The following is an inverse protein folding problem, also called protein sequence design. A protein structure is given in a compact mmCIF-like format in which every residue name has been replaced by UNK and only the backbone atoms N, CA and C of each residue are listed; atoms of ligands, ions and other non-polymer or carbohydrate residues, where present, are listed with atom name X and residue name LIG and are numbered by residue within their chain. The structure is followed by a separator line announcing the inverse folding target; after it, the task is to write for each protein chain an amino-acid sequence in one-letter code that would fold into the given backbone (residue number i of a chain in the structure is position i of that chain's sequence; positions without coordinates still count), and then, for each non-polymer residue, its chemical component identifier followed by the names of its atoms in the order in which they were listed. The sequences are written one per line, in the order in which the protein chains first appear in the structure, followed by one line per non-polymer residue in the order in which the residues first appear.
data_IF_860582068959
#
_entry.id   IF_860582068959
#
_cell.length_a   1.000
_cell.length_b   1.000
_cell.length_c   1.000
_cell.angle_alpha   90.00
_cell.angle_beta   90.00
_cell.angle_gamma   90.00
#
_symmetry.space_group_name_H-M   'P 1'
#
loop_
_entity.id
_entity.type
_entity.pdbx_description
1 polymer ?
#
# COMPACT_ATOMS: atom_id res chain seq x y z
N UNK A 1 10.80 -11.01 19.93
CA UNK A 1 12.18 -10.95 20.28
C UNK A 1 11.86 -10.75 21.71
N UNK A 2 13.13 -11.57 23.08
CA UNK A 2 12.80 -11.65 23.97
C UNK A 2 12.89 -10.48 24.66
N UNK A 3 11.77 -10.08 26.21
CA UNK A 3 11.87 -8.81 26.59
C UNK A 3 13.50 -8.53 27.19
N UNK A 4 14.21 -9.02 27.28
CA UNK A 4 15.45 -8.90 27.51
C UNK A 4 15.90 -7.78 26.53
N UNK A 5 15.51 -8.36 25.38
CA UNK A 5 16.20 -7.45 24.15
C UNK A 5 15.93 -6.18 24.18
N UNK A 6 14.37 -6.26 24.00
CA UNK A 6 14.11 -4.74 24.12
C UNK A 6 13.91 -3.69 24.97
N UNK A 7 14.48 -4.46 26.50
CA UNK A 7 15.12 -3.55 27.23
C UNK A 7 16.35 -2.96 27.42
N UNK A 8 17.47 -3.66 26.76
CA UNK A 8 18.76 -3.38 26.02
C UNK A 8 19.00 -2.98 24.76
N UNK A 9 18.13 -2.52 23.86
CA UNK A 9 17.79 -1.58 22.67
C UNK A 9 17.36 -0.47 23.16
N UNK A 10 16.38 -0.38 24.14
CA UNK A 10 15.82 0.50 24.22
C UNK A 10 17.46 1.68 24.59
N UNK A 11 18.29 1.14 25.64
CA UNK A 11 19.31 2.12 25.70
C UNK A 11 20.41 2.79 24.50
N UNK A 12 20.23 1.54 23.49
CA UNK A 12 20.72 2.11 22.51
C UNK A 12 19.77 2.59 21.09
N UNK A 13 18.77 2.78 21.74
CA UNK A 13 17.85 3.34 20.53
C UNK A 13 17.82 4.76 19.82
N UNK A 14 18.10 5.71 20.29
CA UNK A 14 18.80 7.00 20.28
C UNK A 14 20.06 6.86 19.38
N UNK A 15 20.95 5.98 19.98
CA UNK A 15 22.05 6.15 18.78
C UNK A 15 22.21 5.44 17.27
N UNK A 16 21.34 4.29 17.49
CA UNK A 16 20.35 3.47 16.60
C UNK A 16 19.86 4.07 15.57
N UNK A 17 18.74 5.16 16.10
CA UNK A 17 17.61 6.24 15.37
C UNK A 17 18.59 7.11 14.55
N UNK A 18 20.05 8.04 15.24
CA UNK A 18 20.81 8.57 14.60
C UNK A 18 21.47 8.24 13.62
N UNK A 19 21.95 7.16 13.78
CA UNK A 19 22.59 6.57 12.53
C UNK A 19 21.95 6.03 11.38
N UNK A 20 20.96 5.24 11.41
CA UNK A 20 19.66 5.18 10.31
C UNK A 20 19.32 6.48 9.91
N UNK A 21 18.82 7.44 10.56
CA UNK A 21 18.98 9.43 10.14
C UNK A 21 20.37 9.81 9.02
N UNK A 22 21.23 9.41 9.39
CA UNK A 22 22.39 9.58 8.98
C UNK A 22 22.16 8.90 7.61
N UNK A 23 22.37 7.93 7.11
CA UNK A 23 22.30 6.91 6.27
C UNK A 23 21.00 7.37 5.39
N UNK A 24 19.97 7.35 5.99
CA UNK A 24 18.98 8.16 5.02
C UNK A 24 19.15 9.82 4.57
N UNK A 25 19.71 10.61 4.93
CA UNK A 25 19.63 12.03 4.97
C UNK A 25 19.79 12.42 3.53
N UNK A 26 20.89 11.81 2.75
CA UNK A 26 21.05 12.02 1.58
C UNK A 26 20.47 12.02 0.53
N UNK A 27 19.26 11.27 0.83
CA UNK A 27 18.26 10.71 0.20
C UNK A 27 16.82 11.42 0.21
N UNK A 28 16.92 11.77 1.63
CA UNK A 28 15.18 12.33 1.89
C UNK A 28 15.86 13.84 2.03
N UNK A 29 16.85 14.28 1.81
CA UNK A 29 16.38 15.94 2.19
C UNK A 29 16.53 16.47 0.80
N UNK A 30 15.95 16.22 -0.43
CA UNK A 30 15.59 16.80 -1.19
C UNK A 30 13.67 16.99 -1.73
N UNK A 31 12.98 15.73 -0.76
CA UNK A 31 11.71 15.54 -0.68
C UNK A 31 11.35 16.45 -0.05
N UNK A 32 10.12 17.07 -1.04
CA UNK A 32 9.97 18.50 -0.56
C UNK A 32 8.66 17.96 0.63
N UNK A 33 8.10 19.29 0.50
CA UNK A 33 7.41 19.72 2.09
C UNK A 33 7.50 19.17 3.57
N UNK A 34 8.85 19.67 3.94
CA UNK A 34 9.44 19.46 4.92
C UNK A 34 8.94 17.90 5.29
N UNK A 35 9.14 17.08 3.92
CA UNK A 35 9.44 15.19 4.47
C UNK A 35 10.30 15.06 5.21
N UNK A 36 12.00 15.64 5.30
CA UNK A 36 13.11 15.41 5.90
C UNK A 36 12.52 15.63 7.64
N UNK A 37 12.15 16.94 7.66
CA UNK A 37 11.96 17.61 9.06
C UNK A 37 11.34 16.84 9.97
N UNK A 38 9.97 16.32 9.50
CA UNK A 38 8.95 15.45 9.89
C UNK A 38 9.39 14.05 10.62
N UNK A 39 9.89 13.35 9.28
CA UNK A 39 10.66 11.86 9.48
C UNK A 39 11.78 12.26 10.79
N UNK A 40 12.74 13.21 10.89
CA UNK A 40 13.70 13.33 12.02
C UNK A 40 13.01 13.53 13.04
N UNK A 41 11.80 14.42 13.20
CA UNK A 41 11.00 14.59 14.40
C UNK A 41 10.22 12.98 15.03
N UNK A 42 9.67 11.94 13.75
CA UNK A 42 9.12 10.75 13.68
C UNK A 42 9.95 10.41 14.70
N UNK A 43 11.24 10.02 14.46
CA UNK A 43 12.64 9.33 15.24
C UNK A 43 12.73 9.80 16.96
N UNK A 44 12.98 10.79 16.98
CA UNK A 44 13.91 12.17 17.59
C UNK A 44 12.75 12.45 18.93
N UNK A 45 12.06 12.60 18.46
CA UNK A 45 10.30 13.47 19.41
C UNK A 45 9.84 12.32 19.55
N UNK A 46 9.49 12.21 21.51
CA UNK A 46 8.68 11.39 22.14
C UNK A 46 7.46 11.89 21.77
N UNK A 47 7.07 13.13 21.90
CA UNK A 47 6.11 13.76 21.71
C UNK A 47 5.03 14.35 20.54
N UNK A 48 6.18 13.65 19.45
CA UNK A 48 5.35 13.57 17.81
C UNK A 48 4.80 13.20 17.51
N UNK A 49 3.08 12.28 16.88
CA UNK A 49 2.65 11.52 16.42
C UNK A 49 2.11 10.48 17.16
N UNK A 50 1.87 10.78 18.52
CA UNK A 50 1.69 10.06 19.35
C UNK A 50 0.53 9.28 19.16
N UNK A 51 -0.90 9.69 19.06
CA UNK A 51 -1.57 9.10 18.92
C UNK A 51 -1.17 7.63 17.02
N UNK A 52 -0.65 8.75 16.38
CA UNK A 52 -0.32 7.84 15.11
C UNK A 52 0.40 6.61 15.47
N UNK A 53 1.63 6.89 16.61
CA UNK A 53 2.31 5.67 16.64
C UNK A 53 1.61 4.78 17.64
N UNK A 54 1.00 5.17 17.91
CA UNK A 54 0.27 4.08 18.87
C UNK A 54 -0.96 3.40 18.07
N UNK A 55 -1.60 3.82 17.13
CA UNK A 55 -1.95 2.72 16.22
C UNK A 55 -1.24 1.95 15.54
N UNK A 56 -0.32 2.33 14.89
CA UNK A 56 0.66 1.94 13.86
C UNK A 56 1.36 0.70 14.62
N UNK A 57 1.89 0.86 16.06
CA UNK A 57 2.38 -0.09 17.20
C UNK A 57 1.24 -1.26 17.16
N UNK A 58 -0.12 -1.15 18.00
CA UNK A 58 -1.61 -1.58 17.56
C UNK A 58 -1.87 -2.73 16.33
N UNK A 59 -1.66 -1.91 15.18
CA UNK A 59 -1.87 -2.49 14.13
C UNK A 59 -0.65 -3.40 13.86
N UNK A 60 0.53 -3.22 13.48
CA UNK A 60 1.44 -4.35 13.60
C UNK A 60 1.44 -5.41 14.80
N UNK A 61 0.97 -5.42 16.39
CA UNK A 61 0.62 -6.29 17.32
C UNK A 61 -0.69 -7.49 16.23
N UNK A 62 -1.36 -6.43 16.08
CA UNK A 62 -2.80 -7.27 15.23
C UNK A 62 -2.37 -7.95 14.14
N UNK A 63 -1.91 -7.22 13.16
CA UNK A 63 -1.46 -8.17 11.72
C UNK A 63 -0.53 -9.04 12.31
N UNK A 64 0.28 -9.41 13.12
CA UNK A 64 1.43 -10.14 13.60
C UNK A 64 0.56 -11.04 14.32
N UNK A 65 -0.41 -11.12 15.48
CA UNK A 65 -1.19 -11.54 15.74
C UNK A 65 -2.43 -12.89 14.99
N UNK A 66 -2.58 -11.98 13.41
CA UNK A 66 -3.34 -12.66 12.68
C UNK A 66 -2.21 -13.86 12.03
N UNK A 67 -1.61 -13.46 11.72
CA UNK A 67 0.15 -14.31 10.87
C UNK A 67 0.19 -15.58 12.07
N UNK A 68 0.12 -15.12 13.69
CA UNK A 68 0.60 -16.05 14.75
C UNK A 68 -0.67 -17.07 14.70
N UNK A 69 -1.88 -17.07 14.70
CA UNK A 69 -2.97 -17.90 14.60
C UNK A 69 -2.90 -18.92 13.79
N UNK A 70 -2.45 -18.37 12.26
CA UNK A 70 -2.31 -19.75 11.50
C UNK A 70 -1.16 -20.41 11.97
N UNK A 71 0.01 -19.99 12.49
CA UNK A 71 0.99 -21.11 12.56
C UNK A 71 0.27 -21.87 13.80
N UNK A 72 -0.13 -21.22 14.81
CA UNK A 72 -0.32 -21.85 16.38
C UNK A 72 -1.71 -22.85 15.82
N UNK A 73 -2.76 -22.32 15.08
CA UNK A 73 -3.21 -23.97 14.22
C UNK A 73 -2.72 -24.87 13.80
N UNK A 74 -1.61 -24.54 13.01
CA UNK A 74 -0.86 -25.67 12.16
C UNK A 74 -0.12 -26.23 13.07
N UNK A 75 0.64 -26.03 14.08
CA UNK A 75 1.58 -26.72 14.57
C UNK A 75 1.92 -25.90 16.01
N UNK A 76 0.84 -26.48 17.21
CA UNK A 76 0.55 -26.02 18.45
C UNK A 76 1.72 -26.68 19.03
N UNK A 77 2.52 -27.80 18.51
CA UNK A 77 3.67 -28.30 19.14
C UNK A 77 5.19 -27.22 19.28
N UNK A 78 5.05 -26.01 18.97
CA UNK A 78 6.27 -25.56 18.98
C UNK A 78 6.83 -25.19 20.15
N UNK A 79 8.39 -25.11 20.69
CA UNK A 79 8.20 -24.78 22.18
C UNK A 79 8.31 -23.43 22.36
N UNK A 80 7.82 -23.06 22.89
CA UNK A 80 7.34 -21.41 23.38
C UNK A 80 6.44 -20.97 22.76
N UNK A 81 5.62 -21.72 22.12
CA UNK A 81 3.80 -21.53 21.21
C UNK A 81 3.20 -20.58 22.61
N UNK A 82 2.86 -20.82 23.28
CA UNK A 82 2.05 -20.87 24.23
C UNK A 82 2.53 -18.82 24.99
N UNK A 83 3.81 -19.10 25.45
CA UNK A 83 4.57 -17.75 25.77
C UNK A 83 3.98 -16.74 24.66
N UNK A 84 4.89 -17.25 23.86
CA UNK A 84 4.29 -16.10 22.46
C UNK A 84 3.11 -15.59 22.66
N UNK A 85 2.12 -16.74 22.67
CA UNK A 85 0.84 -16.09 22.47
C UNK A 85 0.49 -15.06 23.26
N UNK A 86 0.48 -15.41 24.76
CA UNK A 86 0.77 -14.63 25.87
C UNK A 86 1.38 -13.56 25.32
N UNK A 87 2.85 -13.35 25.28
CA UNK A 87 3.22 -11.90 24.69
C UNK A 87 2.44 -10.59 24.19
N UNK A 88 1.85 -11.87 22.87
CA UNK A 88 1.38 -10.80 21.76
C UNK A 88 -0.37 -10.32 21.96
N UNK A 89 -0.95 -11.29 23.09
CA UNK A 89 -2.48 -11.20 24.00
C UNK A 89 -1.92 -9.58 24.58
N UNK A 90 -1.33 -9.93 25.94
CA UNK A 90 -0.68 -8.64 26.46
C UNK A 90 -0.39 -7.54 25.87
N UNK A 91 0.48 -7.43 24.68
CA UNK A 91 1.13 -6.41 23.73
C UNK A 91 -0.37 -5.79 23.13
N UNK A 92 -1.37 -6.45 22.63
CA UNK A 92 -2.78 -6.14 22.20
C UNK A 92 -3.72 -5.48 23.11
N UNK A 93 -3.42 -6.16 24.73
CA UNK A 93 -4.36 -4.99 25.61
C UNK A 93 -3.99 -4.32 26.20
N UNK A 94 -2.36 -3.97 25.80
CA UNK A 94 -2.10 -2.06 26.41
C UNK A 94 -2.78 -1.43 25.21
N UNK A 95 -3.47 -1.79 24.34
CA UNK A 95 -3.82 -0.68 23.18
C UNK A 95 -5.39 -0.78 23.38
N UNK A 96 -5.86 -1.58 24.32
CA UNK A 96 -7.53 -1.41 23.93
C UNK A 96 -8.19 -0.60 23.85
N UNK A 97 -7.90 0.51 24.58
CA UNK A 97 -8.59 1.47 24.71
C UNK A 97 -9.04 2.32 23.06
N UNK A 98 -8.19 1.91 22.53
CA UNK A 98 -8.32 2.04 20.45
C UNK A 98 -9.56 1.45 20.19
N UNK A 99 -10.50 2.37 19.70
CA UNK A 99 -12.04 1.69 18.98
C UNK A 99 -11.69 0.34 18.11
N UNK A 100 -10.60 0.59 17.28
CA UNK A 100 -9.99 -0.72 16.51
C UNK A 100 -9.77 -1.49 17.25
N UNK A 101 -9.05 -1.95 17.59
CA UNK A 101 -8.73 -2.84 18.64
C UNK A 101 -9.71 -3.52 18.98
N UNK A 102 -10.86 -3.12 20.00
CA UNK A 102 -11.89 -3.75 20.30
C UNK A 102 -12.73 -4.38 19.49
N UNK A 103 -12.86 -3.22 18.47
CA UNK A 103 -13.69 -3.92 16.97
C UNK A 103 -13.52 -5.57 16.67
N UNK A 104 -11.86 -5.39 16.51
CA UNK A 104 -10.86 -6.52 15.98
C UNK A 104 -10.99 -8.01 16.71
N UNK A 105 -10.61 -7.78 17.88
CA UNK A 105 -10.71 -8.64 19.09
C UNK A 105 -12.21 -9.28 18.91
N UNK A 106 -13.47 -8.79 18.78
CA UNK A 106 -14.69 -9.27 18.82
C UNK A 106 -14.57 -10.58 17.51
N UNK A 107 -13.45 -10.45 16.57
CA UNK A 107 -13.60 -11.54 16.07
C UNK A 107 -15.17 -11.71 15.12
N UNK A 108 -15.34 -10.28 15.01
CA UNK A 108 -16.70 -10.24 13.63
C UNK A 108 -16.25 -9.53 12.22
N UNK A 109 -17.41 -8.69 11.84
CA UNK A 109 -17.16 -7.90 10.41
C UNK A 109 -15.70 -7.51 9.97
N UNK A 110 -15.76 -6.41 11.23
CA UNK A 110 -14.12 -5.98 11.17
C UNK A 110 -13.05 -7.01 11.20
N UNK A 111 -12.80 -7.90 11.91
CA UNK A 111 -11.90 -9.04 11.45
C UNK A 111 -12.11 -9.57 10.38
N UNK A 112 -13.10 -9.81 9.65
CA UNK A 112 -13.14 -10.69 8.23
C UNK A 112 -12.91 -9.64 7.21
N UNK A 113 -12.94 -8.20 7.50
CA UNK A 113 -12.07 -7.65 6.56
C UNK A 113 -10.37 -7.58 6.77
N UNK A 114 -10.11 -7.61 7.41
CA UNK A 114 -8.62 -7.64 8.18
C UNK A 114 -8.22 -8.94 7.44
N UNK A 115 -9.28 -9.96 7.89
CA UNK A 115 -8.85 -11.84 7.39
C UNK A 115 -8.66 -11.95 5.25
N UNK A 116 -9.61 -11.00 4.95
CA UNK A 116 -9.71 -10.59 3.60
C UNK A 116 -8.47 -9.80 3.25
N UNK A 117 -7.70 -8.51 3.96
CA UNK A 117 -6.58 -8.13 3.08
C UNK A 117 -5.43 -9.13 3.27
N UNK A 118 -5.31 -9.83 5.08
CA UNK A 118 -4.54 -10.86 4.79
C UNK A 118 -4.10 -11.73 3.79
N UNK A 119 -5.25 -12.20 3.10
CA UNK A 119 -5.32 -13.40 2.57
C UNK A 119 -4.45 -12.98 0.84
N UNK A 120 -4.42 -11.48 0.53
CA UNK A 120 -3.67 -11.02 -0.53
C UNK A 120 -1.84 -10.88 0.08
N UNK A 121 -1.39 -11.39 0.83
CA UNK A 121 -0.02 -11.94 1.36
C UNK A 121 0.02 -13.24 0.56
N UNK A 122 -0.55 -14.16 0.85
CA UNK A 122 -0.47 -15.37 -0.14
C UNK A 122 -0.67 -15.44 -1.74
N UNK A 123 -1.29 -14.65 -2.21
CA UNK A 123 -1.24 -14.67 -3.57
C UNK A 123 -0.33 -13.51 -4.24
N UNK A 124 0.64 -14.47 -5.06
CA UNK A 124 1.72 -13.77 -5.70
C UNK A 124 1.42 -12.96 -6.82
N UNK A 125 2.08 -11.90 -7.00
CA UNK A 125 2.31 -11.48 -8.34
C UNK A 125 3.52 -12.32 -9.05
N UNK A 126 2.91 -12.10 -10.43
CA UNK A 126 3.94 -12.98 -11.64
C UNK A 126 3.47 -14.72 -11.00
N UNK A 127 2.85 -14.90 -10.60
CA UNK A 127 2.14 -16.47 -11.00
C UNK A 127 3.04 -17.33 -11.58
N UNK A 128 2.79 -16.99 -12.77
CA UNK A 128 3.49 -18.20 -13.99
C UNK A 128 4.59 -17.22 -14.52
N UNK A 129 5.57 -16.64 -13.64
CA UNK A 129 6.87 -16.26 -14.08
C UNK A 129 7.75 -16.62 -12.50
N UNK A 130 8.93 -17.65 -13.10
CA UNK A 130 9.85 -17.60 -11.83
C UNK A 130 10.40 -15.90 -11.72
N UNK A 131 10.72 -15.86 -10.10
CA UNK A 131 11.18 -14.37 -9.91
C UNK A 131 11.46 -14.54 -8.80
N UNK A 132 12.54 -13.84 -8.36
CA UNK A 132 13.33 -13.32 -7.08
C UNK A 132 13.61 -12.13 -6.99
N UNK A 133 13.22 -11.49 -5.72
CA UNK A 133 12.09 -11.84 -4.13
C UNK A 133 10.71 -11.83 -4.99
N UNK A 134 10.09 -12.71 -4.64
CA UNK A 134 8.95 -12.90 -4.71
C UNK A 134 8.40 -11.77 -3.78
N UNK A 135 6.90 -11.26 -4.51
CA UNK A 135 5.72 -9.94 -4.02
C UNK A 135 4.64 -10.80 -3.84
N UNK A 136 3.97 -10.46 -3.33
CA UNK A 136 2.40 -10.60 -2.87
C UNK A 136 1.74 -9.69 -3.63
N UNK A 137 0.49 -9.72 -4.08
CA UNK A 137 -0.15 -8.71 -3.69
C UNK A 137 -0.48 -7.76 -2.90
N UNK A 138 -0.62 -7.94 -1.80
CA UNK A 138 -0.57 -7.15 -0.28
C UNK A 138 0.62 -6.53 -0.42
N UNK A 139 1.77 -6.53 -0.36
CA UNK A 139 3.03 -6.09 -0.57
C UNK A 139 3.11 -5.35 -1.95
N UNK A 140 2.65 -5.53 -3.01
CA UNK A 140 3.02 -4.80 -4.32
C UNK A 140 2.43 -3.44 -3.74
N UNK A 141 0.73 -3.82 -3.41
CA UNK A 141 -0.27 -2.45 -3.32
C UNK A 141 0.52 -1.46 -2.31
N UNK A 142 0.99 -1.80 -0.95
CA UNK A 142 1.72 -1.01 -0.17
C UNK A 142 2.99 -0.13 -1.04
N UNK A 143 3.62 -0.80 -1.80
CA UNK A 143 5.05 -0.20 -2.66
C UNK A 143 4.21 0.87 -3.33
N UNK A 144 2.97 0.67 -4.36
CA UNK A 144 2.33 1.51 -5.20
C UNK A 144 2.02 2.24 -4.40
N UNK A 145 1.24 2.32 -3.02
CA UNK A 145 1.05 3.17 -2.20
C UNK A 145 1.61 4.66 -1.67
N UNK A 146 3.26 3.80 -1.13
CA UNK A 146 4.36 4.59 -0.73
C UNK A 146 4.94 5.27 -2.16
N UNK A 147 5.08 4.89 -3.24
CA UNK A 147 5.41 5.76 -4.62
C UNK A 147 4.52 6.79 -5.14
N UNK A 148 2.72 6.21 -4.68
CA UNK A 148 2.21 7.07 -4.86
C UNK A 148 1.81 8.99 -3.97
N UNK A 149 2.57 8.24 -2.50
CA UNK A 149 2.36 9.44 -1.70
C UNK A 149 3.67 10.16 -2.30
N UNK A 150 4.79 9.83 -2.29
CA UNK A 150 6.01 10.49 -2.88
C UNK A 150 5.70 11.64 -3.76
N UNK A 151 4.90 10.87 -4.74
CA UNK A 151 4.63 11.44 -6.31
C UNK A 151 3.26 12.51 -5.49
N UNK A 152 2.33 12.40 -4.70
CA UNK A 152 1.85 13.42 -4.45
C UNK A 152 2.77 14.43 -3.98
N UNK A 153 3.55 14.41 -2.97
CA UNK A 153 4.01 15.19 -1.86
C UNK A 153 5.07 16.12 -3.05
N UNK A 154 5.43 15.34 -4.01
CA UNK A 154 6.56 16.29 -5.39
C UNK A 154 5.68 16.89 -5.87
N UNK A 155 4.12 16.63 -6.34
CA UNK A 155 3.14 17.37 -6.72
C UNK A 155 2.42 18.60 -5.96
N UNK A 156 3.09 18.87 -5.18
CA UNK A 156 2.44 19.65 -3.90
C UNK A 156 0.94 19.58 -3.30
N UNK A 157 0.69 18.23 -3.58
CA UNK A 157 -0.70 17.94 -3.59
C UNK A 157 -1.18 18.46 -1.81
N UNK A 158 -2.66 19.08 -1.97
CA UNK A 158 -3.33 19.07 -0.37
C UNK A 158 -3.58 17.56 0.65
N UNK A 159 -3.51 18.23 1.81
CA UNK A 159 -3.36 16.92 2.64
C UNK A 159 -4.11 15.89 2.41
N UNK A 160 -5.47 16.06 1.84
CA UNK A 160 -6.73 15.28 1.64
C UNK A 160 -6.41 14.74 0.31
N UNK A 161 -5.65 15.22 -0.75
CA UNK A 161 -5.52 14.50 -2.09
C UNK A 161 -4.33 13.62 -1.96
N UNK A 162 -3.22 14.06 -0.98
CA UNK A 162 -2.06 12.98 -0.49
C UNK A 162 -2.59 11.65 0.24
N UNK A 163 -3.73 11.57 1.02
CA UNK A 163 -4.66 10.91 1.50
C UNK A 163 -5.23 9.87 0.78
N UNK A 164 -6.21 10.60 -0.47
CA UNK A 164 -6.74 9.94 -1.27
C UNK A 164 -5.67 9.23 -2.32
N UNK A 165 -4.91 10.11 -2.84
CA UNK A 165 -3.53 8.79 -3.48
C UNK A 165 -3.37 7.84 -3.10
N UNK A 166 -2.88 7.64 -1.71
CA UNK A 166 -2.33 7.05 -0.74
C UNK A 166 -3.27 5.62 -0.46
N UNK A 167 -4.66 5.97 -0.02
CA UNK A 167 -5.55 5.09 0.20
C UNK A 167 -5.95 4.77 -1.07
N UNK A 168 -6.39 5.17 -2.61
CA UNK A 168 -6.35 4.61 -3.31
C UNK A 168 -5.42 3.69 -4.10
N UNK A 169 -4.06 3.99 -4.00
CA UNK A 169 -3.20 3.34 -4.35
C UNK A 169 -3.28 2.15 -3.09
N UNK A 170 -3.23 2.20 -2.18
CA UNK A 170 -3.67 0.84 -0.95
C UNK A 170 -4.52 0.10 -1.14
N UNK A 171 -5.41 -0.02 -2.08
CA UNK A 171 -6.70 -0.45 -2.07
C UNK A 171 -6.83 -1.07 -3.69
N UNK A 172 -5.92 -0.07 -4.61
CA UNK A 172 -6.56 -0.67 -6.18
C UNK A 172 -7.12 -2.02 -6.47
N UNK A 173 -6.26 -2.76 -5.61
CA UNK A 173 -6.07 -4.54 -5.96
C UNK A 173 -7.10 -5.08 -4.79
N UNK A 174 -7.73 -4.57 -3.61
CA UNK A 174 -8.03 -5.08 -3.22
C UNK A 174 -9.48 -5.75 -3.67
N UNK A 175 -10.29 -5.79 -4.24
CA UNK A 175 -11.16 -6.29 -5.04
C UNK A 175 -10.46 -7.84 -5.87
N UNK A 176 -8.87 -8.21 -5.95
CA UNK A 176 -8.28 -9.13 -6.09
C UNK A 176 -8.75 -10.25 -4.63
N UNK A 177 -8.97 -9.95 -3.99
CA UNK A 177 -9.11 -10.87 -3.11
C UNK A 177 -9.98 -11.99 -2.89
N UNK A 178 -11.35 -11.29 -3.79
CA UNK A 178 -12.42 -11.83 -4.28
C UNK A 178 -12.28 -12.74 -5.35
N UNK A 179 -11.82 -12.45 -6.44
CA UNK A 179 -11.67 -12.98 -7.72
C UNK A 179 -10.00 -13.49 -8.26
N UNK A 180 -9.62 -13.62 -7.70
CA UNK A 180 -7.49 -13.85 -7.89
C UNK A 180 -7.23 -12.90 -8.95
N UNK A 181 -5.90 -12.74 -8.22
CA UNK A 181 -5.32 -12.05 -10.09
C UNK A 181 -5.17 -12.36 -11.43
N UNK A 182 -6.21 -12.19 -11.71
CA UNK A 182 -6.28 -12.34 -13.55
C UNK A 182 -5.38 -11.32 -14.08
N UNK A 183 -4.28 -12.40 -14.79
CA UNK A 183 -2.96 -11.75 -15.37
C UNK A 183 -3.67 -11.24 -16.27
N UNK A 184 -2.89 -9.90 -16.73
CA UNK A 184 -3.40 -8.79 -17.46
C UNK A 184 -3.69 -9.26 -19.20
N UNK A 185 -2.63 -10.02 -19.44
CA UNK A 185 -2.70 -10.88 -21.00
C UNK A 185 -3.86 -11.52 -20.90
N UNK A 186 -4.67 -11.94 -20.02
CA UNK A 186 -6.33 -12.49 -20.32
C UNK A 186 -7.14 -11.48 -20.28
N UNK A 187 -7.26 -10.45 -19.55
CA UNK A 187 -8.12 -9.10 -19.59
C UNK A 187 -8.19 -8.97 -20.85
N UNK A 188 -6.92 -8.45 -21.27
CA UNK A 188 -6.92 -7.99 -22.65
C UNK A 188 -7.06 -9.19 -23.82
N UNK A 189 -7.55 -10.46 -23.68
CA UNK A 189 -7.33 -11.38 -24.99
C UNK A 189 -8.28 -11.31 -25.75
N UNK A 190 -9.93 -11.15 -25.05
CA UNK A 190 -11.13 -11.03 -25.85
C UNK A 190 -12.15 -9.80 -25.67
N UNK A 191 -12.01 -8.70 -26.64
CA UNK A 191 -13.04 -7.70 -26.39
C UNK A 191 -14.05 -8.14 -25.31
N UNK A 192 -14.51 -7.12 -24.56
CA UNK A 192 -15.65 -6.89 -23.37
C UNK A 192 -15.37 -8.18 -22.27
N UNK A 193 -13.76 -8.74 -21.85
CA UNK A 193 -13.68 -9.25 -21.12
C UNK A 193 -13.26 -8.78 -19.92
N UNK A 194 -12.76 -7.58 -20.19
CA UNK A 194 -12.82 -6.41 -18.91
C UNK A 194 -13.97 -6.02 -18.02
N UNK A 195 -14.75 -5.75 -18.69
CA UNK A 195 -16.50 -5.32 -18.14
C UNK A 195 -16.76 -6.42 -18.02
N UNK A 196 -16.62 -7.56 -18.38
CA UNK A 196 -17.44 -8.36 -17.39
C UNK A 196 -17.12 -8.89 -15.88
N UNK A 197 -15.49 -9.18 -16.34
CA UNK A 197 -14.67 -9.12 -14.69
C UNK A 197 -15.02 -7.44 -13.09
N UNK A 198 -14.55 -6.63 -14.09
CA UNK A 198 -15.21 -5.06 -13.13
C UNK A 198 -16.55 -5.61 -12.87
N UNK A 199 -17.55 -5.86 -13.98
CA UNK A 199 -19.08 -5.83 -13.58
C UNK A 199 -19.26 -7.42 -12.17
N UNK A 200 -18.48 -8.63 -12.41
CA UNK A 200 -18.39 -9.10 -11.45
C UNK A 200 -17.76 -8.91 -10.51
N UNK A 201 -17.02 -8.32 -10.38
CA UNK A 201 -16.39 -7.77 -8.85
C UNK A 201 -16.63 -7.01 -8.12
N UNK A 202 -17.22 -5.91 -9.19
CA UNK A 202 -18.62 -5.01 -8.45
C UNK A 202 -19.66 -6.13 -7.55
N UNK A 203 -20.34 -6.69 -7.99
CA UNK A 203 -20.76 -7.76 -7.10
C UNK A 203 -20.46 -7.99 -6.29
N UNK A 204 -18.87 -8.84 -5.92
CA UNK A 204 -18.86 -9.37 -5.41
C UNK A 204 -18.29 -8.87 -4.22
N UNK A 205 -17.83 -7.48 -4.41
CA UNK A 205 -17.64 -6.14 -3.49
C UNK A 205 -18.98 -5.84 -2.58
N UNK A 206 -20.06 -5.70 -3.26
CA UNK A 206 -21.01 -5.64 -2.75
C UNK A 206 -21.20 -6.61 -1.65
N UNK A 207 -21.55 -7.84 -2.35
CA UNK A 207 -21.82 -8.95 -1.34
C UNK A 207 -20.94 -9.69 -0.55
N UNK A 208 -19.49 -9.45 -0.48
CA UNK A 208 -18.99 -9.88 0.19
C UNK A 208 -17.66 -8.93 1.18
N UNK A 209 -17.48 -7.81 0.33
CA UNK A 209 -16.72 -7.18 1.29
C UNK A 209 -17.13 -6.02 1.81
N UNK A 210 -18.34 -5.03 1.15
CA UNK A 210 -19.21 -4.17 1.91
C UNK A 210 -19.34 -4.25 3.32
N UNK A 211 -20.07 -5.68 3.29
CA UNK A 211 -20.94 -5.80 4.90
C UNK A 211 -20.09 -6.11 5.97
N UNK A 212 -18.58 -5.85 5.79
CA UNK A 212 -17.94 -6.72 6.60
C UNK A 212 -17.29 -4.93 7.68
N UNK A 213 -17.46 -4.23 6.39
CA UNK A 213 -17.34 -2.24 7.21
C UNK A 213 -18.37 -1.87 7.39
N UNK A 214 -18.17 -0.45 8.22
CA UNK A 214 -19.33 0.31 8.12
C UNK A 214 -19.60 1.25 7.75
N UNK A 215 -21.09 1.08 7.24
CA UNK A 215 -21.95 1.34 6.13
C UNK A 215 -21.21 3.18 5.90
N UNK A 216 -21.43 3.30 7.22
CA UNK A 216 -20.16 5.18 6.86
C UNK A 216 -18.98 4.72 6.08
N UNK A 217 -18.25 4.36 6.09
CA UNK A 217 -17.21 3.76 4.85
C UNK A 217 -17.29 3.22 3.42
N UNK A 218 -19.03 2.87 3.41
CA UNK A 218 -19.28 2.48 2.18
C UNK A 218 -18.99 2.58 0.81
N UNK A 219 -19.16 4.55 1.06
CA UNK A 219 -18.87 5.41 0.07
C UNK A 219 -17.40 5.64 -0.53
N UNK A 220 -16.51 5.61 0.73
CA UNK A 220 -15.18 5.97 0.56
C UNK A 220 -14.20 5.20 -0.22
N UNK A 221 -14.64 3.72 0.16
CA UNK A 221 -13.79 2.65 -0.11
C UNK A 221 -14.72 2.57 -1.18
N UNK A 222 -15.70 3.01 -1.83
CA UNK A 222 -15.76 2.30 -3.42
C UNK A 222 -15.62 3.89 -4.22
N UNK A 223 -15.18 5.05 -3.62
CA UNK A 223 -14.05 5.90 -4.19
C UNK A 223 -12.53 5.58 -4.65
N UNK A 224 -12.24 4.75 -3.30
CA UNK A 224 -10.96 3.96 -4.02
C UNK A 224 -10.93 3.11 -4.90
N UNK A 225 -11.86 2.34 -5.02
CA UNK A 225 -11.73 1.08 -5.90
C UNK A 225 -12.35 1.17 -7.06
N UNK A 226 -13.36 1.80 -7.03
CA UNK A 226 -14.06 1.99 -8.45
C UNK A 226 -13.67 3.23 -9.23
N UNK A 227 -13.05 2.66 -10.25
CA UNK A 227 -12.11 3.27 -11.58
C UNK A 227 -10.92 3.83 -10.72
N UNK A 228 -10.54 2.94 -10.49
CA UNK A 228 -9.05 3.01 -9.25
C UNK A 228 -7.97 4.26 -10.37
N UNK A 229 -8.09 3.80 -11.60
CA UNK A 229 -7.15 4.84 -11.97
C UNK A 229 -7.40 6.22 -13.57
N UNK A 230 -8.82 6.34 -12.56
CA UNK A 230 -9.46 7.42 -13.38
C UNK A 230 -8.83 8.84 -12.19
N UNK A 231 -8.86 9.99 -12.94
CA UNK A 231 -8.76 11.20 -12.26
C UNK A 231 -10.27 11.17 -11.49
N UNK A 232 -10.22 12.06 -10.26
CA UNK A 232 -11.90 12.05 -9.94
C UNK A 232 -11.22 13.52 -8.74
N UNK A 233 -12.94 14.35 -8.63
CA UNK A 233 -12.82 15.30 -8.03
C UNK A 233 -14.41 15.29 -7.45
N UNK A 234 -14.66 15.95 -6.59
CA UNK A 234 -16.02 15.70 -6.11
C UNK A 234 -16.54 17.14 -6.25
N UNK A 235 -17.39 17.73 -6.83
CA UNK A 235 -17.76 19.08 -6.92
C UNK A 235 -19.56 18.98 -6.44
N UNK A 236 -19.73 19.58 -5.61
CA UNK A 236 -21.13 19.48 -4.90
C UNK A 236 -21.83 18.10 -4.79
N UNK A 237 -20.88 17.32 -4.47
CA UNK A 237 -21.22 15.72 -3.44
C UNK A 237 -21.06 14.80 -5.04
N UNK A 238 -20.69 15.25 -6.50
CA UNK A 238 -20.73 14.48 -8.10
C UNK A 238 -19.90 14.21 -8.06
N UNK A 239 -19.06 12.77 -8.55
CA UNK A 239 -17.65 12.89 -8.52
C UNK A 239 -17.95 13.00 -9.93
N UNK A 240 -16.70 13.79 -10.57
CA UNK A 240 -16.33 13.98 -12.08
C UNK A 240 -15.04 13.56 -11.96
N UNK A 241 -15.02 12.62 -13.50
CA UNK A 241 -13.65 12.06 -13.81
C UNK A 241 -13.02 12.48 -15.13
N UNK A 242 -13.17 13.63 -15.89
CA UNK A 242 -12.66 14.10 -17.20
C UNK A 242 -11.36 15.05 -16.85
N UNK A 243 -11.22 15.79 -15.91
CA UNK A 243 -10.31 16.56 -15.56
C UNK A 243 -8.88 16.03 -15.81
N UNK A 244 -7.46 16.45 -16.32
CA UNK A 244 -6.11 16.58 -16.29
C UNK A 244 -5.57 16.40 -14.92
N UNK A 245 -4.48 15.61 -14.36
CA UNK A 245 -3.53 16.23 -13.72
C UNK A 245 -3.06 17.88 -13.01
N UNK A 246 -2.70 18.38 -14.17
CA UNK A 246 -2.51 19.85 -14.37
C UNK A 246 -3.61 20.78 -13.84
N UNK A 247 -5.26 20.24 -14.43
CA UNK A 247 -6.60 20.72 -14.17
C UNK A 247 -6.95 20.65 -12.24
N UNK A 248 -6.39 19.52 -12.00
CA UNK A 248 -7.01 19.23 -10.42
C UNK A 248 -5.69 19.94 -9.66
N UNK A 249 -4.54 20.14 -10.12
CA UNK A 249 -3.22 20.84 -9.35
C UNK A 249 -3.57 22.52 -9.90
N UNK A 250 -4.08 22.78 -10.88
CA UNK A 250 -4.41 24.20 -10.85
C UNK A 250 -5.96 24.88 -10.51
N UNK A 251 -6.94 23.77 -9.91
CA UNK A 251 -8.80 24.30 -9.91
C UNK A 251 -8.92 23.51 -8.76
N UNK A 252 -8.53 22.45 -8.24
CA UNK A 252 -9.28 21.13 -7.52
C UNK A 252 -8.18 20.77 -6.13
N UNK A 253 -6.90 21.75 -5.68
CA UNK A 253 -6.10 21.72 -4.79
C UNK A 253 -6.79 21.58 -3.56
N UNK A 254 -7.89 21.14 -3.52
CA UNK A 254 -8.63 21.47 -2.22
C UNK A 254 -9.32 20.55 -1.24
N UNK A 255 -9.59 20.23 -0.08
CA UNK A 255 -9.82 19.61 0.63
C UNK A 255 -11.48 18.99 0.10
N UNK A 256 -12.00 19.92 -0.16
CA UNK A 256 -13.83 20.43 -0.44
C UNK A 256 -13.99 19.30 -1.35
N UNK A 257 -12.55 19.44 -2.57
CA UNK A 257 -12.81 18.74 -3.56
C UNK A 257 -12.67 17.34 -4.18
N UNK A 258 -11.88 16.63 -2.99
CA UNK A 258 -11.64 15.07 -2.00
C UNK A 258 -10.67 14.41 -3.74
N UNK A 259 -9.72 15.28 -4.44
CA UNK A 259 -9.14 14.99 -5.31
C UNK A 259 -8.64 14.02 -5.45
N UNK A 260 -8.37 13.11 -6.36
CA UNK A 260 -7.47 11.74 -6.43
C UNK A 260 -6.87 12.00 -8.28
N UNK A 261 -5.42 11.72 -8.31
CA UNK A 261 -4.93 11.20 -9.41
C UNK A 261 -4.41 10.44 -9.42
N UNK A 262 -5.65 9.33 -10.59
CA UNK A 262 -5.82 8.12 -10.70
C UNK A 262 -4.55 7.50 -12.10
N UNK A 263 -4.24 8.48 -13.10
CA UNK A 263 -3.60 8.36 -13.82
C UNK A 263 -2.13 8.25 -13.19
N UNK A 264 -1.65 8.97 -12.07
CA UNK A 264 -0.62 9.52 -11.37
C UNK A 264 -0.50 7.87 -10.78
N UNK A 265 -1.33 7.17 -10.37
CA UNK A 265 -1.64 5.82 -9.82
C UNK A 265 -1.05 4.65 -10.13
N UNK A 266 -1.76 5.07 -11.55
CA UNK A 266 -1.53 4.05 -12.53
C UNK A 266 -0.26 3.92 -12.83
N UNK A 267 0.80 4.94 -13.11
CA UNK A 267 1.79 4.95 -13.26
C UNK A 267 2.89 4.06 -12.11
N UNK A 268 2.20 4.96 -10.87
CA UNK A 268 3.14 4.03 -10.05
C UNK A 268 3.02 2.43 -9.96
N UNK A 269 1.71 1.93 -10.09
CA UNK A 269 1.21 0.55 -10.12
C UNK A 269 2.35 -0.08 -11.08
N UNK A 270 2.20 0.77 -12.63
CA UNK A 270 3.54 0.13 -13.50
C UNK A 270 4.81 0.17 -13.01
N UNK A 271 5.32 1.42 -12.44
CA UNK A 271 6.83 1.74 -11.89
C UNK A 271 6.75 0.16 -10.48
N UNK A 272 5.78 0.03 -9.98
CA UNK A 272 6.17 -1.14 -8.91
C UNK A 272 6.07 -2.89 -9.81
N UNK A 273 5.85 -2.78 -10.70
CA UNK A 273 5.81 -3.79 -11.83
C UNK A 273 7.10 -4.04 -12.52
N UNK A 274 7.48 -2.84 -12.99
CA UNK A 274 8.92 -2.12 -13.85
C UNK A 274 9.85 -2.71 -12.40
N UNK A 275 9.72 -2.49 -11.16
CA UNK A 275 11.12 -2.47 -10.27
C UNK A 275 11.00 -4.19 -10.01
N UNK A 276 9.90 -4.79 -9.87
CA UNK A 276 9.93 -6.09 -9.31
C UNK A 276 10.26 -6.84 -10.63
N UNK A 277 10.15 -6.23 -12.03
CA UNK A 277 10.67 -7.22 -12.77
C UNK A 277 12.26 -7.16 -13.08
N UNK A 278 12.45 -5.83 -12.74
CA UNK A 278 13.84 -5.36 -12.63
C UNK A 278 14.79 -5.94 -12.22
N UNK A 279 14.52 -5.50 -10.81
CA UNK A 279 14.94 -6.81 -9.68
C UNK A 279 15.68 -8.12 -9.56
N UNK A 280 14.12 -8.75 -10.36
CA UNK A 280 14.92 -10.21 -10.80
C UNK A 280 15.85 -10.38 -11.82
N UNK A 281 15.43 -9.84 -12.86
CA UNK A 281 16.61 -9.76 -13.62
C UNK A 281 18.43 -9.67 -13.06
N UNK A 282 18.33 -8.26 -12.42
CA UNK A 282 19.99 -8.01 -11.79
C UNK A 282 19.89 -9.01 -11.03
N UNK A 283 18.88 -9.81 -10.16
CA UNK A 283 18.92 -11.53 -9.36
C UNK A 283 19.66 -12.47 -10.14
N UNK A 284 19.84 -11.78 -11.39
CA UNK A 284 20.17 -13.23 -12.80
C UNK A 284 18.80 -14.20 -12.82
N UNK A 285 17.47 -13.57 -12.84
CA UNK A 285 16.56 -14.83 -13.69
C UNK A 285 16.34 -14.57 -14.99
N UNK A 286 16.63 -15.54 -15.54
CA UNK A 286 16.60 -15.06 -17.10
C UNK A 286 15.01 -15.73 -17.26
N UNK A 287 14.46 -14.64 -17.57
CA UNK A 287 13.12 -14.64 -18.52
C UNK A 287 12.64 -13.79 -19.22
N UNK A 288 11.91 -14.02 -20.43
CA UNK A 288 11.74 -13.46 -21.67
C UNK A 288 10.74 -12.30 -21.27
N UNK A 289 9.70 -13.29 -20.87
CA UNK A 289 8.57 -12.42 -20.10
C UNK A 289 8.95 -11.33 -19.23
N UNK A 290 9.63 -11.05 -18.18
CA UNK A 290 10.44 -10.19 -17.40
C UNK A 290 11.24 -9.13 -18.54
N UNK A 291 12.14 -9.22 -19.10
CA UNK A 291 12.55 -8.35 -19.85
C UNK A 291 11.52 -8.03 -21.03
N UNK A 292 10.72 -8.73 -21.31
CA UNK A 292 9.75 -7.69 -22.47
C UNK A 292 8.68 -7.23 -21.51
N UNK A 293 8.47 -7.29 -20.40
CA UNK A 293 7.44 -6.16 -19.21
C UNK A 293 8.17 -5.14 -19.20
N UNK A 294 9.34 -5.01 -18.78
CA UNK A 294 10.64 -4.18 -18.24
C UNK A 294 10.51 -3.14 -19.87
N UNK A 295 10.77 -3.86 -20.87
CA UNK A 295 10.94 -3.31 -22.12
C UNK A 295 10.13 -2.44 -22.56
N UNK A 296 8.90 -2.70 -22.24
CA UNK A 296 7.30 -2.40 -22.48
C UNK A 296 6.95 -1.34 -21.85
N UNK A 297 7.04 -1.11 -20.20
CA UNK A 297 7.04 -0.33 -19.60
C UNK A 297 7.54 0.56 -19.59
N UNK A 298 9.20 0.52 -19.76
CA UNK A 298 9.91 1.45 -19.89
C UNK A 298 10.12 2.40 -21.16
N UNK A 299 9.58 1.50 -22.39
CA UNK A 299 9.59 2.49 -23.69
C UNK A 299 7.99 3.53 -23.61
N UNK A 300 6.86 2.84 -22.63
CA UNK A 300 5.53 3.88 -22.43
C UNK A 300 5.57 4.64 -21.66
N UNK A 301 7.12 4.77 -20.82
CA UNK A 301 6.78 6.16 -19.74
C UNK A 301 8.65 6.55 -19.79
N UNK A 302 9.61 6.43 -20.64
CA UNK A 302 10.45 7.12 -21.18
C UNK A 302 10.55 8.73 -20.95
N UNK A 303 9.35 9.05 -21.86
CA UNK A 303 9.27 11.04 -22.03
C UNK A 303 7.94 10.75 -21.93
N UNK A 304 7.67 10.66 -20.24
CA UNK A 304 6.45 10.77 -19.80
C UNK A 304 6.25 11.86 -18.71
N UNK A 305 6.02 12.87 -18.86
CA UNK A 305 5.93 13.80 -17.56
C UNK A 305 4.49 14.06 -17.42
N UNK A 306 4.01 13.89 -16.25
CA UNK A 306 2.57 14.29 -15.59
C UNK A 306 2.42 15.17 -14.26
N UNK A 307 2.20 16.13 -14.23
CA UNK A 307 1.85 17.14 -13.46
C UNK A 307 3.26 17.33 -12.58
N UNK A 308 4.33 17.46 -13.68
CA UNK A 308 5.58 18.19 -13.19
C UNK A 308 6.62 17.15 -12.89
N UNK A 309 6.26 15.85 -12.91
CA UNK A 309 7.00 14.67 -12.52
C UNK A 309 7.69 13.95 -13.96
N UNK A 310 8.60 13.49 -14.22
CA UNK A 310 9.65 13.16 -15.08
C UNK A 310 9.62 11.93 -14.33
N UNK A 311 8.44 10.71 -14.94
CA UNK A 311 8.52 9.74 -14.76
C UNK A 311 9.94 8.88 -15.35
N UNK A 312 10.13 9.40 -16.95
CA UNK A 312 10.70 8.54 -17.78
C UNK A 312 12.19 8.42 -16.98
N UNK A 313 12.51 9.34 -15.68
CA UNK A 313 13.77 9.31 -15.45
C UNK A 313 13.84 8.47 -14.38
N UNK A 314 12.46 8.40 -13.26
CA UNK A 314 12.74 7.20 -12.60
C UNK A 314 12.38 5.80 -13.26
N UNK A 315 11.48 5.57 -14.67
CA UNK A 315 11.76 4.61 -15.03
C UNK A 315 13.32 4.13 -15.08
N UNK A 316 14.62 4.72 -15.84
CA UNK A 316 15.74 4.93 -15.52
C UNK A 316 16.21 4.43 -14.59
N UNK A 317 16.10 5.24 -13.69
CA UNK A 317 16.86 4.68 -12.17
C UNK A 317 16.87 3.43 -12.27
N UNK A 318 15.64 2.58 -12.30
CA UNK A 318 15.80 0.90 -11.94
C UNK A 318 16.02 0.02 -13.26
N UNK A 319 16.50 1.00 -14.10
CA UNK A 319 17.12 -0.42 -15.35
C UNK A 319 17.69 -1.52 -14.87
N UNK A 320 17.71 -2.74 -15.95
CA UNK A 320 18.00 -3.55 -15.16
C UNK A 320 19.83 -3.66 -15.79
N UNK A 321 21.33 -3.90 -15.01
CA UNK A 321 22.53 -3.12 -15.33
C UNK A 321 22.98 -4.63 -15.55
#
# INVERSE_FOLDING_TARGET
KPPVYHRLMQTKRKELNRWVLQQLDPDICEIPGGFRDRFVAYFEEEGHAVLERRILRASHYLATNWEFKIIYNLTPFIYGIEQTKEELENQIEDHYDLLGVQKLLLGKKAFGFIDFCGQLRFQQRWAQTPRVPKTSVLGHMLIVAMLSYLCSVEMGACPQRVINNYYGALFHDLPEVLTRDIVSPVKSSVAGIEEIIKEYEKVLVDEKLLPLLPASWHEEIYYFIEDEFANKVKIDGVIHKEFSNEEISARFNAAEFSPVDGKVLKICDHLAAYIEASLSLQHGMRSQHLSDACQRLHNMYRNKVVAGINFGQLFDCFEPK
#
